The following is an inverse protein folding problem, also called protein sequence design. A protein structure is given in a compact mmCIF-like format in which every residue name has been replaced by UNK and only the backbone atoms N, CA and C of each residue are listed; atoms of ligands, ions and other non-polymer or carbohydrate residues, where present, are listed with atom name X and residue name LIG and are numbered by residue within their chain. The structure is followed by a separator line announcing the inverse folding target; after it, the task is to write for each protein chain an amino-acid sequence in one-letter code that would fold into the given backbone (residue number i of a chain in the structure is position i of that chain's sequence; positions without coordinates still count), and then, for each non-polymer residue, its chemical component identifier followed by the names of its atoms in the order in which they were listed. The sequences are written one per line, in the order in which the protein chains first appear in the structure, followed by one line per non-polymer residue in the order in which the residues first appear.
data_IF_696762016259
#
_entry.id   IF_696762016259
#
_cell.length_a   1.000
_cell.length_b   1.000
_cell.length_c   1.000
_cell.angle_alpha   90.00
_cell.angle_beta   90.00
_cell.angle_gamma   90.00
#
_symmetry.space_group_name_H-M   'P 1'
#
loop_
_entity.id
_entity.type
_entity.pdbx_description
1 polymer ?
#
# COMPACT_ATOMS: atom_id res chain seq x y z
N UNK A 1 43.25 33.77 -7.70
CA UNK A 1 43.12 32.61 -8.60
C UNK A 1 43.10 31.69 -7.88
N UNK A 2 44.28 30.85 -7.55
CA UNK A 2 44.28 29.43 -7.59
C UNK A 2 43.06 29.28 -6.20
N UNK A 3 42.73 29.97 -5.25
CA UNK A 3 41.35 30.06 -4.03
C UNK A 3 39.83 29.67 -4.62
N UNK A 4 39.72 30.76 -6.23
CA UNK A 4 38.62 30.70 -6.86
C UNK A 4 38.49 29.04 -7.73
N UNK A 5 39.59 28.79 -7.98
CA UNK A 5 39.72 27.28 -8.57
C UNK A 5 39.22 25.83 -7.62
N UNK A 6 39.50 26.53 -6.88
CA UNK A 6 39.36 25.52 -5.65
C UNK A 6 37.73 25.23 -5.63
N UNK A 7 37.48 26.78 -4.99
CA UNK A 7 35.92 26.62 -4.51
C UNK A 7 35.51 26.28 -5.59
N UNK A 8 35.33 26.60 -6.79
CA UNK A 8 34.67 25.58 -8.45
C UNK A 8 34.59 24.48 -8.48
N UNK A 9 35.63 23.73 -7.94
CA UNK A 9 36.06 22.07 -8.24
C UNK A 9 35.29 21.52 -6.69
N UNK A 10 35.52 22.21 -6.25
CA UNK A 10 34.58 21.55 -4.62
C UNK A 10 32.94 21.39 -4.89
N UNK A 11 32.96 23.09 -5.27
CA UNK A 11 31.00 23.40 -6.15
C UNK A 11 30.82 21.80 -6.78
N UNK A 12 31.40 21.90 -7.72
CA UNK A 12 31.37 20.63 -8.93
C UNK A 12 31.14 19.17 -8.41
N UNK A 13 32.03 18.97 -7.55
CA UNK A 13 32.41 17.77 -7.27
C UNK A 13 31.32 16.83 -5.81
N UNK A 14 30.75 18.63 -5.43
CA UNK A 14 29.40 18.34 -4.25
C UNK A 14 28.46 18.36 -4.89
N UNK A 15 27.75 18.47 -5.99
CA UNK A 15 27.06 18.24 -6.96
C UNK A 15 25.91 16.63 -6.88
N UNK A 16 27.34 15.43 -7.33
CA UNK A 16 26.79 14.47 -7.01
C UNK A 16 26.98 13.97 -6.00
N UNK A 17 27.20 13.58 -5.27
CA UNK A 17 27.01 13.17 -3.77
C UNK A 17 25.52 14.01 -3.31
N UNK A 18 25.03 15.23 -3.73
CA UNK A 18 24.18 16.11 -3.22
C UNK A 18 22.69 15.30 -3.75
N UNK A 19 23.04 15.25 -5.34
CA UNK A 19 21.99 14.26 -6.09
C UNK A 19 21.66 12.86 -5.94
N UNK A 20 22.38 12.32 -5.23
CA UNK A 20 22.28 10.84 -4.74
C UNK A 20 21.87 10.75 -3.25
N UNK A 21 22.00 11.90 -2.53
CA UNK A 21 21.79 12.16 -1.04
C UNK A 21 20.09 12.75 -1.42
N UNK A 22 19.42 12.96 -2.25
CA UNK A 22 18.53 13.85 -2.49
C UNK A 22 17.32 12.61 -3.16
N UNK A 23 18.05 12.19 -4.20
CA UNK A 23 17.51 10.95 -4.46
C UNK A 23 16.78 9.98 -3.35
N UNK A 24 18.09 9.45 -2.93
CA UNK A 24 17.75 8.35 -1.63
C UNK A 24 17.11 9.00 -0.61
N UNK A 25 16.67 10.32 0.10
CA UNK A 25 15.99 10.83 0.90
C UNK A 25 14.77 10.80 0.20
N UNK A 26 14.21 11.18 -0.91
CA UNK A 26 12.98 10.88 -2.07
C UNK A 26 12.38 9.45 -1.83
N UNK A 27 13.12 8.55 -1.91
CA UNK A 27 13.08 7.36 -2.15
C UNK A 27 12.61 6.95 -0.84
N UNK A 28 13.48 7.28 0.35
CA UNK A 28 13.22 6.58 1.85
C UNK A 28 11.78 8.14 2.35
N UNK A 29 11.21 8.98 1.62
CA UNK A 29 9.93 9.83 1.92
C UNK A 29 8.92 8.79 1.09
N UNK A 30 8.99 8.63 0.16
CA UNK A 30 8.37 7.68 -1.00
C UNK A 30 7.98 6.17 -0.26
N UNK A 31 9.12 5.51 0.26
CA UNK A 31 9.10 3.91 0.74
C UNK A 31 7.88 4.10 1.97
N UNK A 32 8.47 5.62 2.83
CA UNK A 32 8.41 5.83 4.09
C UNK A 32 6.51 6.42 4.41
N UNK A 33 5.79 6.61 3.09
CA UNK A 33 4.61 7.26 3.08
C UNK A 33 4.12 5.97 2.13
N UNK A 34 4.39 5.17 1.66
CA UNK A 34 3.85 3.99 1.11
C UNK A 34 3.60 2.28 1.95
N UNK A 35 4.52 2.13 2.99
CA UNK A 35 4.63 1.59 3.89
C UNK A 35 3.16 1.46 4.93
N UNK A 36 2.45 2.33 5.41
CA UNK A 36 1.62 2.51 6.00
C UNK A 36 0.36 2.43 5.16
N UNK A 37 -0.02 2.48 3.72
CA UNK A 37 -0.56 2.09 3.11
C UNK A 37 -0.32 0.26 2.50
N UNK A 38 0.73 -0.08 2.69
CA UNK A 38 0.90 -1.52 1.75
C UNK A 38 0.82 -2.89 2.85
N UNK A 39 1.58 -2.49 3.96
CA UNK A 39 1.67 -2.91 5.04
C UNK A 39 0.19 -3.49 6.05
N UNK A 40 -0.84 -2.26 6.10
CA UNK A 40 -2.24 -2.38 6.17
C UNK A 40 -2.58 -2.90 4.99
N UNK A 41 -2.53 -2.90 4.36
CA UNK A 41 -3.32 -3.23 2.87
C UNK A 41 -2.94 -5.25 2.76
N UNK A 42 -1.81 -5.32 2.77
CA UNK A 42 -1.04 -6.95 2.94
C UNK A 42 -1.93 -8.00 4.11
N UNK A 43 -2.14 -7.40 5.35
CA UNK A 43 -3.30 -8.68 6.24
C UNK A 43 -4.20 -7.50 6.96
N UNK A 44 -4.43 -6.38 6.33
CA UNK A 44 -6.10 -6.07 6.86
C UNK A 44 -6.62 -5.27 5.83
N UNK A 45 -7.50 -5.72 4.35
CA UNK A 45 -8.39 -5.40 3.62
C UNK A 45 -8.83 -6.43 4.01
N UNK A 46 -10.83 -5.56 4.45
CA UNK A 46 -11.74 -6.73 4.59
C UNK A 46 -11.60 -7.68 3.77
N UNK A 47 -11.70 -9.24 4.33
CA UNK A 47 -11.44 -10.24 3.46
C UNK A 47 -13.13 -9.89 3.01
N UNK A 48 -12.78 -10.22 2.14
CA UNK A 48 -14.51 -10.21 0.96
C UNK A 48 -14.60 -11.75 0.61
N UNK A 49 -15.37 -12.05 1.32
CA UNK A 49 -15.37 -14.11 0.68
C UNK A 49 -16.41 -13.53 -0.43
N UNK A 50 -16.16 -13.53 -1.94
CA UNK A 50 -16.89 -14.15 -3.29
C UNK A 50 -17.84 -14.87 -3.02
N UNK A 51 -19.04 -14.16 -2.24
CA UNK A 51 -19.98 -15.07 -2.83
C UNK A 51 -20.86 -15.46 -4.23
N UNK A 52 -20.95 -16.54 -5.20
CA UNK A 52 -21.45 -16.78 -6.22
C UNK A 52 -22.37 -16.68 -6.07
N UNK A 53 -23.08 -16.09 -7.52
CA UNK A 53 -24.37 -16.04 -7.61
C UNK A 53 -25.41 -17.30 -8.10
N UNK A 54 -25.14 -18.76 -7.42
CA UNK A 54 -25.10 -19.61 -7.37
C UNK A 54 -25.02 -20.07 -6.03
N UNK A 55 -24.25 -19.37 -4.76
CA UNK A 55 -24.60 -20.14 -3.28
C UNK A 55 -25.67 -20.05 -2.86
N UNK A 56 -26.43 -21.46 -2.25
CA UNK A 56 -27.33 -21.27 -1.71
C UNK A 56 -27.48 -20.68 -0.05
N UNK A 57 -28.22 -20.61 -0.12
CA UNK A 57 -28.66 -19.46 1.92
C UNK A 57 -27.78 -20.35 2.89
N UNK A 58 -27.61 -21.36 2.40
CA UNK A 58 -26.79 -22.41 3.56
C UNK A 58 -25.58 -22.29 3.17
N UNK A 59 -24.82 -22.15 2.18
CA UNK A 59 -23.67 -21.91 2.33
C UNK A 59 -22.98 -20.44 2.66
N UNK A 60 -23.91 -19.93 2.47
CA UNK A 60 -23.58 -17.64 2.89
C UNK A 60 -23.76 -17.94 4.29
N UNK A 61 -24.79 -18.77 4.85
CA UNK A 61 -24.70 -18.46 6.42
C UNK A 61 -23.41 -19.37 6.73
N UNK A 62 -22.97 -20.39 6.46
CA UNK A 62 -22.08 -21.30 6.91
C UNK A 62 -20.72 -20.03 6.74
N UNK A 63 -20.43 -20.14 5.68
CA UNK A 63 -19.04 -18.78 5.74
C UNK A 63 -19.25 -17.81 6.13
N UNK A 64 -20.32 -16.80 6.70
CA UNK A 64 -20.48 -15.83 7.88
C UNK A 64 -20.29 -16.65 9.15
N UNK A 65 -20.52 -17.82 9.28
CA UNK A 65 -20.34 -18.35 10.78
C UNK A 65 -18.77 -18.91 10.85
N UNK A 66 -18.20 -19.49 9.82
CA UNK A 66 -16.85 -19.69 9.89
C UNK A 66 -15.87 -18.54 10.03
N UNK A 67 -16.31 -17.22 9.11
CA UNK A 67 -15.66 -16.19 9.34
C UNK A 67 -16.21 -15.38 11.02
N UNK A 68 -16.94 -15.89 11.60
CA UNK A 68 -17.12 -15.19 12.64
C UNK A 68 -16.39 -15.40 13.73
N UNK A 69 -16.09 -17.08 13.75
CA UNK A 69 -15.22 -17.60 14.38
C UNK A 69 -13.89 -17.40 14.63
N UNK A 70 -13.12 -16.93 13.67
CA UNK A 70 -11.56 -16.63 14.14
C UNK A 70 -11.48 -15.50 13.55
N UNK A 71 -12.75 -14.29 14.02
CA UNK A 71 -12.81 -12.89 14.39
C UNK A 71 -14.03 -12.07 14.99
N UNK A 72 -13.44 -12.07 16.43
CA UNK A 72 -14.50 -11.53 17.72
C UNK A 72 -15.24 -10.70 17.33
N UNK A 73 -14.87 -9.48 17.24
CA UNK A 73 -15.15 -8.14 16.50
C UNK A 73 -15.19 -7.76 14.96
N UNK A 74 -16.05 -8.68 14.11
CA UNK A 74 -16.40 -7.57 12.57
C UNK A 74 -17.78 -7.52 12.53
N UNK A 75 -17.73 -6.43 11.40
CA UNK A 75 -19.32 -5.98 10.99
C UNK A 75 -19.02 -6.52 9.49
N UNK A 76 -20.08 -7.22 9.16
CA UNK A 76 -20.14 -7.54 7.82
C UNK A 76 -20.82 -6.84 6.65
N UNK A 77 -20.37 -6.46 5.78
CA UNK A 77 -21.19 -5.77 4.85
C UNK A 77 -21.47 -6.42 3.60
N UNK A 78 -22.27 -6.57 2.90
CA UNK A 78 -23.11 -7.62 1.98
C UNK A 78 -23.47 -6.36 0.76
N UNK A 79 -22.26 -6.31 -0.35
CA UNK A 79 -22.79 -5.35 -1.53
C UNK A 79 -22.68 -6.05 -2.57
N UNK A 80 -23.83 -5.96 -3.56
CA UNK A 80 -24.02 -6.28 -4.70
C UNK A 80 -22.89 -5.46 -5.85
N UNK A 81 -22.23 -6.14 -6.92
CA UNK A 81 -21.76 -6.09 -7.38
C UNK A 81 -21.91 -5.11 -8.88
N UNK A 82 -22.44 -4.11 -9.00
CA UNK A 82 -23.00 -3.68 -10.25
C UNK A 82 -22.25 -3.78 -11.76
N UNK A 83 -22.73 -5.27 -12.25
CA UNK A 83 -22.07 -4.97 -13.73
C UNK A 83 -21.87 -3.92 -14.29
N UNK A 84 -21.01 -2.93 -14.57
CA UNK A 84 -21.03 -2.36 -15.78
C UNK A 84 -20.88 -2.73 -16.26
N UNK A 85 -21.96 -2.54 -17.37
CA UNK A 85 -22.10 -2.68 -18.99
C UNK A 85 -21.41 -2.13 -19.70
N UNK A 86 -20.22 -2.52 -20.11
CA UNK A 86 -19.37 -2.07 -21.34
C UNK A 86 -20.06 -2.71 -22.81
#
# INVERSE_FOLDING_TARGET
MLIRNLILILAMLSLLPLGLLLMRRIDRYLDGNHPDMEQKKAGQGPRSIFLSEKSSDEEILQAIHDYRKNHEHLSIVISEEEKEKR
#
